data_IF_071396046734
#
_entry.id   IF_071396046734
#
_cell.length_a   1.000
_cell.length_b   1.000
_cell.length_c   1.000
_cell.angle_alpha   90.00
_cell.angle_beta   90.00
_cell.angle_gamma   90.00
#
_symmetry.space_group_name_H-M   'P 1'
#
loop_
_entity.id
_entity.type
_entity.pdbx_description
1 polymer ?
#
# COMPACT_ATOMS: atom_id res chain seq x y z
N UNK A 1 -47.08 -27.81 8.93
CA UNK A 1 -46.64 -26.56 9.02
C UNK A 1 -44.66 -26.07 8.94
N UNK A 2 -44.93 -26.07 7.42
CA UNK A 2 -43.64 -26.14 7.31
C UNK A 2 -42.44 -24.84 7.62
N UNK A 3 -41.69 -25.90 8.50
CA UNK A 3 -40.39 -24.92 9.51
C UNK A 3 -40.42 -24.34 8.56
N UNK A 4 -40.48 -22.82 8.14
CA UNK A 4 -39.63 -21.87 7.65
C UNK A 4 -38.47 -21.22 8.27
N UNK A 5 -37.91 -21.91 6.95
CA UNK A 5 -35.59 -21.54 7.69
C UNK A 5 -35.60 -20.62 8.19
N UNK A 6 -36.12 -20.21 9.52
CA UNK A 6 -35.79 -18.66 10.15
C UNK A 6 -33.96 -18.68 10.13
N UNK A 7 -33.88 -19.63 10.56
CA UNK A 7 -32.27 -19.90 10.88
C UNK A 7 -31.38 -19.45 9.29
N UNK A 8 -31.87 -19.84 8.03
CA UNK A 8 -31.28 -19.36 7.25
C UNK A 8 -31.44 -17.79 6.35
N UNK A 9 -32.71 -17.77 6.97
CA UNK A 9 -32.94 -15.83 6.91
C UNK A 9 -32.33 -15.22 7.72
N UNK A 10 -32.15 -15.23 9.23
CA UNK A 10 -31.01 -14.72 9.54
C UNK A 10 -29.71 -15.00 9.25
N UNK A 11 -29.45 -16.16 8.87
CA UNK A 11 -27.80 -16.40 8.36
C UNK A 11 -27.22 -15.31 7.41
N UNK A 12 -28.27 -15.58 6.29
CA UNK A 12 -28.50 -14.73 5.10
C UNK A 12 -28.33 -13.44 5.81
N UNK A 13 -29.16 -12.51 6.29
CA UNK A 13 -29.43 -11.49 6.94
C UNK A 13 -27.93 -10.88 7.61
N UNK A 14 -27.06 -11.77 8.44
CA UNK A 14 -26.05 -11.32 9.10
C UNK A 14 -25.01 -11.00 8.18
N UNK A 15 -25.03 -12.25 7.02
CA UNK A 15 -23.37 -11.73 6.27
C UNK A 15 -23.74 -10.84 5.17
N UNK A 16 -25.31 -10.44 4.96
CA UNK A 16 -25.05 -9.09 4.21
C UNK A 16 -24.77 -7.61 5.04
N UNK A 17 -25.71 -8.07 6.72
CA UNK A 17 -24.83 -6.79 7.14
C UNK A 17 -23.50 -6.61 7.35
N UNK A 18 -22.44 -7.83 7.74
CA UNK A 18 -21.38 -7.91 7.76
C UNK A 18 -20.42 -7.58 6.16
N UNK A 19 -21.30 -7.95 5.15
CA UNK A 19 -20.69 -7.67 3.85
C UNK A 19 -20.48 -6.14 3.53
N UNK A 20 -21.95 -5.34 3.99
CA UNK A 20 -21.92 -4.18 3.64
C UNK A 20 -21.32 -3.23 4.70
N UNK A 21 -21.17 -3.88 6.20
CA UNK A 21 -19.85 -2.93 6.86
C UNK A 21 -18.36 -3.01 6.41
N UNK A 22 -18.16 -4.12 6.08
CA UNK A 22 -16.78 -4.51 5.21
C UNK A 22 -16.33 -3.85 4.26
N UNK A 23 -17.70 -3.51 3.44
CA UNK A 23 -17.35 -2.57 2.07
C UNK A 23 -17.21 -1.00 2.32
N UNK A 24 -17.73 -0.66 3.69
CA UNK A 24 -18.27 0.47 3.71
C UNK A 24 -16.87 1.50 4.66
N UNK A 25 -16.00 0.32 4.89
CA UNK A 25 -14.89 0.23 5.59
C UNK A 25 -13.48 0.48 4.70
N UNK A 26 -13.79 -0.16 3.61
CA UNK A 26 -12.81 -0.08 2.06
C UNK A 26 -13.04 1.25 1.61
N UNK A 27 -14.10 1.72 1.52
CA UNK A 27 -14.54 2.84 0.37
C UNK A 27 -14.03 3.89 1.32
N UNK A 28 -14.28 4.26 3.04
CA UNK A 28 -14.00 5.25 3.73
C UNK A 28 -12.60 5.34 3.40
N UNK A 29 -11.49 4.52 3.54
CA UNK A 29 -9.87 4.24 3.79
C UNK A 29 -9.49 5.22 2.06
N UNK A 30 -10.12 4.54 1.66
CA UNK A 30 -9.92 5.01 -0.22
C UNK A 30 -10.44 6.89 0.07
N UNK A 31 -11.22 7.50 0.21
CA UNK A 31 -12.39 8.22 0.34
C UNK A 31 -11.13 9.74 1.15
N UNK A 32 -10.79 8.65 1.98
CA UNK A 32 -9.64 9.86 3.18
C UNK A 32 -8.00 9.65 2.16
N UNK A 33 -8.00 8.64 1.64
CA UNK A 33 -6.58 9.00 0.78
C UNK A 33 -6.34 9.84 -0.16
N UNK A 34 -8.01 9.91 -0.93
CA UNK A 34 -7.95 10.66 -1.89
C UNK A 34 -8.18 12.28 -1.42
N UNK A 35 -8.82 12.52 -0.50
CA UNK A 35 -9.07 13.74 0.18
C UNK A 35 -7.79 14.11 1.19
N UNK A 36 -7.01 13.49 1.16
CA UNK A 36 -5.59 13.99 1.91
C UNK A 36 -4.96 15.16 1.05
N UNK A 37 -4.49 15.84 2.21
CA UNK A 37 -3.53 16.98 1.46
C UNK A 37 -2.21 16.42 0.97
N UNK A 38 -1.70 17.51 0.10
CA UNK A 38 -0.18 16.55 0.20
C UNK A 38 0.92 17.12 1.04
N UNK A 39 1.42 16.09 1.70
CA UNK A 39 2.02 16.21 3.11
C UNK A 39 4.16 16.30 2.40
N UNK A 40 4.72 17.34 2.82
CA UNK A 40 5.76 16.90 2.55
C UNK A 40 7.18 16.78 4.01
N UNK A 41 7.58 16.06 4.00
CA UNK A 41 8.30 15.76 4.98
C UNK A 41 9.63 15.25 4.71
N UNK A 42 10.55 15.70 5.40
CA UNK A 42 11.80 15.70 5.39
C UNK A 42 12.57 14.64 6.08
N UNK A 43 12.96 13.40 5.00
CA UNK A 43 13.30 12.20 5.40
C UNK A 43 14.56 11.68 4.83
N UNK A 44 15.29 10.52 5.51
CA UNK A 44 16.18 9.97 4.97
C UNK A 44 15.76 8.51 4.48
N UNK A 45 16.34 7.89 3.25
CA UNK A 45 16.64 6.92 2.34
C UNK A 45 17.12 5.87 4.00
N UNK A 46 15.97 4.88 4.70
CA UNK A 46 16.46 4.04 5.34
C UNK A 46 17.46 2.75 5.22
N UNK A 47 16.24 2.10 4.01
CA UNK A 47 16.56 1.16 3.13
C UNK A 47 15.57 0.85 1.98
N UNK A 48 16.69 0.10 1.09
CA UNK A 48 15.73 0.00 -0.02
C UNK A 48 15.40 -1.86 -0.30
N UNK A 49 14.44 -2.47 -1.17
CA UNK A 49 13.95 -3.44 -0.96
C UNK A 49 13.47 -3.37 -2.58
N UNK A 50 13.53 -4.51 -3.07
CA UNK A 50 13.19 -5.40 -4.34
C UNK A 50 13.13 -6.58 -4.42
N UNK A 51 11.82 -7.14 -4.76
CA UNK A 51 11.31 -8.57 -4.65
C UNK A 51 10.62 -8.71 -5.58
N UNK A 52 10.29 -9.81 -6.09
CA UNK A 52 9.22 -10.54 -7.13
C UNK A 52 7.78 -10.50 -6.37
N UNK A 53 7.20 -9.86 -7.40
CA UNK A 53 5.67 -10.08 -6.80
C UNK A 53 5.20 -11.60 -6.86
N UNK A 54 4.98 -12.50 -5.85
CA UNK A 54 5.09 -13.82 -5.54
C UNK A 54 3.41 -14.12 -6.32
N UNK A 55 3.17 -14.27 -7.33
CA UNK A 55 2.08 -15.11 -7.59
C UNK A 55 2.07 -16.13 -6.90
N UNK A 56 1.03 -16.46 -6.22
CA UNK A 56 0.34 -17.53 -5.35
C UNK A 56 -0.16 -17.75 -6.72
N UNK A 57 -0.07 -18.70 -7.55
CA UNK A 57 -0.74 -19.68 -8.35
C UNK A 57 0.52 -21.01 -8.37
N UNK A 58 0.38 -22.34 -7.94
CA UNK A 58 1.35 -23.03 -8.55
C UNK A 58 1.43 -23.59 -9.71
N UNK A 59 2.05 -23.93 -10.36
CA UNK A 59 2.43 -24.96 -11.27
C UNK A 59 2.10 -24.13 -12.77
N UNK A 60 3.58 -24.40 -13.09
CA UNK A 60 3.75 -24.65 -14.75
C UNK A 60 3.83 -23.25 -15.58
N UNK A 61 4.93 -22.31 -15.75
CA UNK A 61 5.23 -22.43 -17.46
C UNK A 61 6.72 -21.51 -17.11
N UNK A 62 7.76 -21.95 -17.49
CA UNK A 62 8.72 -21.36 -17.86
C UNK A 62 8.37 -20.32 -19.15
N UNK A 63 7.61 -19.07 -18.82
CA UNK A 63 8.16 -18.12 -19.84
C UNK A 63 8.68 -17.21 -19.15
N UNK A 64 9.67 -16.54 -20.01
CA UNK A 64 10.67 -15.83 -19.60
C UNK A 64 9.79 -14.31 -19.55
N UNK A 65 9.10 -14.12 -18.78
CA UNK A 65 8.13 -12.48 -18.77
C UNK A 65 9.32 -12.17 -17.38
N UNK A 66 9.62 -10.71 -17.69
CA UNK A 66 9.66 -9.90 -16.75
C UNK A 66 8.97 -10.21 -15.37
N UNK A 67 9.52 -10.61 -14.05
CA UNK A 67 9.08 -10.97 -13.08
C UNK A 67 8.35 -9.89 -12.83
N UNK A 68 7.08 -9.44 -12.63
CA UNK A 68 6.41 -8.38 -11.93
C UNK A 68 6.98 -7.94 -10.80
N UNK A 69 7.99 -7.16 -10.57
CA UNK A 69 8.95 -6.49 -9.32
C UNK A 69 8.32 -5.65 -8.81
N UNK A 70 8.37 -5.96 -7.41
CA UNK A 70 7.74 -4.83 -6.42
C UNK A 70 9.35 -3.66 -5.68
N UNK A 71 9.03 -2.58 -5.70
CA UNK A 71 9.99 -1.81 -5.08
C UNK A 71 9.43 -1.24 -4.02
N UNK A 72 10.00 -1.41 -2.69
CA UNK A 72 10.02 -0.85 -1.41
C UNK A 72 11.08 -0.04 -1.15
N UNK A 73 10.81 1.24 -0.83
CA UNK A 73 11.37 1.90 0.21
C UNK A 73 11.48 2.34 1.59
N UNK A 74 12.47 2.32 2.63
CA UNK A 74 11.68 2.30 3.98
C UNK A 74 12.34 4.10 3.97
N UNK A 75 11.45 5.36 4.46
CA UNK A 75 12.28 6.55 4.63
C UNK A 75 12.02 6.45 6.35
N UNK A 76 13.18 7.37 6.99
CA UNK A 76 13.20 7.39 8.27
C UNK A 76 13.10 9.14 8.26
N UNK A 77 11.82 9.49 9.10
CA UNK A 77 11.45 11.22 9.34
C UNK A 77 12.50 11.71 9.89
N UNK A 78 13.26 12.98 9.56
CA UNK A 78 14.14 13.62 10.70
C UNK A 78 13.17 14.52 11.69
N UNK A 79 12.27 14.70 11.25
CA UNK A 79 10.94 14.90 12.24
C UNK A 79 10.19 14.37 12.96
N UNK A 80 10.07 13.14 12.59
CA UNK A 80 9.09 12.11 13.21
C UNK A 80 9.48 11.11 13.38
N UNK A 81 9.15 10.28 14.37
CA UNK A 81 8.85 9.06 15.27
C UNK A 81 8.61 8.13 14.50
N UNK A 82 9.04 7.20 13.61
CA UNK A 82 8.56 6.41 13.19
C UNK A 82 8.88 6.01 11.78
N UNK A 83 9.32 4.99 10.91
CA UNK A 83 10.14 4.56 9.92
C UNK A 83 8.38 4.39 8.78
N UNK A 84 8.65 5.05 7.80
CA UNK A 84 7.68 4.92 6.52
C UNK A 84 7.91 4.04 5.31
N UNK A 85 7.22 2.91 5.55
CA UNK A 85 7.45 1.81 4.47
C UNK A 85 6.50 2.51 2.89
N UNK A 86 6.84 2.25 1.89
CA UNK A 86 6.30 3.19 0.89
C UNK A 86 6.52 2.11 -0.37
N UNK A 87 5.68 1.74 -1.33
CA UNK A 87 5.85 1.42 -2.32
C UNK A 87 5.74 2.10 -3.49
N UNK A 88 7.16 2.07 -4.34
CA UNK A 88 7.22 2.85 -5.32
C UNK A 88 7.32 2.18 -6.31
N UNK A 89 7.58 3.08 -7.99
CA UNK A 89 7.62 2.54 -9.40
C UNK A 89 9.11 2.70 -9.31
N UNK A 90 9.72 1.29 -10.31
CA UNK A 90 10.81 1.41 -10.87
C UNK A 90 11.67 2.54 -10.85
N UNK A 91 11.29 3.44 -11.56
CA UNK A 91 11.84 4.69 -11.75
C UNK A 91 12.02 5.60 -10.90
N UNK A 92 11.44 5.70 -9.90
CA UNK A 92 11.86 6.56 -8.55
C UNK A 92 12.67 5.75 -7.81
N UNK A 93 12.27 4.45 -8.14
CA UNK A 93 12.97 3.41 -6.74
C UNK A 93 14.70 3.06 -7.36
N UNK A 94 14.92 3.53 -8.55
CA UNK A 94 16.40 3.53 -8.83
C UNK A 94 16.89 4.83 -8.90
N UNK A 95 16.23 5.88 -8.38
CA UNK A 95 16.80 7.07 -8.48
C UNK A 95 17.51 7.47 -7.00
N UNK A 96 16.81 6.90 -5.73
CA UNK A 96 17.07 6.70 -4.62
C UNK A 96 18.78 6.05 -4.53
N UNK A 97 19.02 6.68 -3.28
CA UNK A 97 20.05 5.66 -2.86
C UNK A 97 20.08 5.80 -1.04
N UNK A 98 20.48 4.53 -0.37
CA UNK A 98 20.18 4.37 1.02
C UNK A 98 21.45 5.51 1.94
N UNK A 99 20.99 6.07 2.68
CA UNK A 99 21.22 7.08 3.46
C UNK A 99 21.03 8.64 2.53
N UNK A 100 20.35 8.86 1.55
CA UNK A 100 20.15 9.82 0.87
C UNK A 100 18.68 11.04 2.00
N UNK A 101 19.20 12.25 2.23
CA UNK A 101 18.55 12.35 2.40
C UNK A 101 17.74 13.71 1.48
N UNK A 102 16.13 13.79 2.12
CA UNK A 102 15.74 14.63 1.04
C UNK A 102 14.43 15.19 1.55
N UNK A 103 13.28 15.71 0.69
CA UNK A 103 11.75 16.06 0.88
C UNK A 103 11.44 14.55 0.24
N UNK A 104 10.12 14.30 1.40
CA UNK A 104 9.37 13.10 0.88
C UNK A 104 8.22 13.27 0.74
N UNK A 105 7.48 13.99 -0.29
CA UNK A 105 6.42 13.89 -0.92
C UNK A 105 5.13 12.34 -1.21
N UNK A 106 4.00 13.18 0.44
CA UNK A 106 3.28 12.08 -0.01
C UNK A 106 2.26 12.23 -0.27
N UNK A 107 0.75 11.55 -0.24
CA UNK A 107 -0.63 11.95 -0.34
C UNK A 107 -1.25 10.52 0.78
N UNK A 108 -1.56 11.07 1.62
CA UNK A 108 -2.10 10.03 2.28
C UNK A 108 -0.94 8.67 2.68
N UNK A 109 -1.19 7.28 2.42
CA UNK A 109 -0.54 6.52 2.01
C UNK A 109 0.32 6.37 0.76
N UNK A 110 0.40 6.90 -0.30
CA UNK A 110 0.94 6.86 -1.39
C UNK A 110 2.27 7.85 -1.77
N UNK A 111 3.30 7.08 -2.42
CA UNK A 111 4.61 8.31 -2.40
C UNK A 111 4.17 9.09 -3.63
N UNK A 112 4.58 10.10 -3.48
CA UNK A 112 4.42 11.06 -4.49
C UNK A 112 5.64 11.51 -5.34
N UNK A 113 6.41 11.61 -4.54
CA UNK A 113 7.99 12.01 -5.36
C UNK A 113 9.15 12.30 -4.09
N UNK A 114 9.91 11.87 -4.28
CA UNK A 114 11.29 12.50 -3.29
C UNK A 114 12.08 13.45 -4.17
N UNK A 115 12.45 14.22 -3.12
CA UNK A 115 13.27 15.30 -4.04
C UNK A 115 14.93 15.42 -2.94
N UNK A 116 15.67 14.61 -3.22
CA UNK A 116 16.75 14.67 -3.09
C UNK A 116 17.27 16.07 -2.17
N UNK A 117 17.90 16.62 -1.15
CA UNK A 117 18.34 17.98 -0.62
C UNK A 117 20.11 17.77 -1.20
N UNK A 118 19.99 18.48 -2.34
CA UNK A 118 21.34 18.75 -2.71
C UNK A 118 22.17 19.11 -1.77
N UNK A 119 23.38 18.37 -1.61
CA UNK A 119 24.45 18.76 -0.68
C UNK A 119 25.23 19.71 -1.41
#
# INVERSE_FOLDING_TARGET
MGDFPWLLVFAVGAILLLAARQYRRQRYREAQNDAAPLRIVSAEVKHKREFPRTRRRAREHQVMVMEDMLYEATFRPIAGSGDITLRLESADYHQLDTGMQGSLQLKGTRFIRFVPQQR
#
